data_IF_577977607325
#
_entry.id   IF_577977607325
#
_cell.length_a   1.000
_cell.length_b   1.000
_cell.length_c   1.000
_cell.angle_alpha   90.00
_cell.angle_beta   90.00
_cell.angle_gamma   90.00
#
_symmetry.space_group_name_H-M   'P 1'
#
loop_
_entity.id
_entity.type
_entity.pdbx_description
1 polymer ?
#
# COMPACT_ATOMS: atom_id res chain seq x y z
N UNK A 1 12.85 2.37 -2.93
CA UNK A 1 12.55 1.98 -4.41
C UNK A 1 11.34 2.99 -5.08
N UNK A 2 11.31 3.05 -6.19
CA UNK A 2 9.79 4.66 -6.58
C UNK A 2 8.83 3.24 -6.52
N UNK A 3 7.80 3.89 -6.83
CA UNK A 3 6.52 3.45 -7.34
C UNK A 3 6.27 2.63 -8.49
N UNK A 4 7.19 3.33 -9.47
CA UNK A 4 7.44 2.36 -10.56
C UNK A 4 8.51 1.26 -10.49
N UNK A 5 9.54 1.00 -10.16
CA UNK A 5 10.27 -0.19 -9.31
C UNK A 5 8.90 -1.27 -9.21
N UNK A 6 8.49 -0.76 -7.69
CA UNK A 6 7.88 -1.78 -7.38
C UNK A 6 6.90 -1.90 -8.06
N UNK A 7 6.26 -1.79 -8.87
CA UNK A 7 4.85 -2.30 -10.14
C UNK A 7 5.67 -3.08 -10.94
N UNK A 8 6.89 -2.47 -11.60
CA UNK A 8 7.93 -3.27 -12.28
C UNK A 8 8.48 -5.03 -11.77
N UNK A 9 8.71 -4.73 -10.51
CA UNK A 9 9.64 -5.52 -9.77
C UNK A 9 8.33 -6.49 -8.83
N UNK A 10 7.11 -6.35 -8.93
CA UNK A 10 6.32 -6.94 -7.75
C UNK A 10 4.84 -7.12 -8.57
N UNK A 11 4.78 -8.04 -7.72
CA UNK A 11 2.90 -8.93 -7.94
C UNK A 11 2.50 -8.33 -7.28
N UNK A 12 1.21 -6.89 -7.11
CA UNK A 12 0.36 -6.13 -6.17
C UNK A 12 -0.79 -6.79 -5.96
N UNK A 13 -1.62 -7.76 -7.34
CA UNK A 13 -2.89 -8.08 -7.14
C UNK A 13 -3.06 -9.41 -6.62
N UNK A 14 -2.12 -9.78 -5.28
CA UNK A 14 -2.22 -10.84 -4.88
C UNK A 14 -1.20 -10.48 -3.39
N UNK A 15 -1.28 -9.51 -2.88
CA UNK A 15 -0.89 -9.47 -1.46
C UNK A 15 -1.30 -10.16 -0.60
N UNK A 16 -0.98 -9.65 0.88
CA UNK A 16 -1.43 -9.95 2.35
C UNK A 16 -0.84 -8.59 3.03
N UNK A 17 -1.57 -8.07 3.91
CA UNK A 17 -1.14 -7.18 4.62
C UNK A 17 -0.83 -7.83 6.09
N UNK A 18 0.66 -7.21 6.13
CA UNK A 18 1.12 -8.25 7.81
C UNK A 18 1.15 -7.49 8.68
N UNK A 19 1.53 -6.06 9.11
CA UNK A 19 0.65 -4.75 9.87
C UNK A 19 0.22 -3.86 9.06
N UNK A 20 -0.65 -3.19 9.97
CA UNK A 20 -0.69 -1.97 9.68
C UNK A 20 -0.07 -0.79 11.01
N UNK A 21 0.45 0.22 10.71
CA UNK A 21 0.74 0.99 12.16
C UNK A 21 0.20 2.65 11.49
N UNK A 22 -0.44 3.29 12.00
CA UNK A 22 -1.00 4.53 11.67
C UNK A 22 -0.69 5.50 12.98
N UNK A 23 0.10 6.57 12.67
CA UNK A 23 0.35 7.49 13.39
C UNK A 23 -0.36 8.79 13.03
N UNK A 24 -1.66 9.22 13.31
CA UNK A 24 -2.20 10.63 12.75
C UNK A 24 -2.00 12.04 14.05
N UNK A 25 -1.49 12.52 13.50
CA UNK A 25 -1.58 14.02 14.12
C UNK A 25 -2.76 15.19 13.30
N UNK A 26 -3.63 15.17 14.02
CA UNK A 26 -5.02 15.71 13.83
C UNK A 26 -4.53 17.25 14.02
N UNK A 27 -3.49 17.77 14.73
CA UNK A 27 -3.17 19.38 14.84
C UNK A 27 -2.05 19.85 13.29
N UNK A 28 -1.57 19.06 12.75
CA UNK A 28 -0.75 19.04 11.54
C UNK A 28 -0.27 17.83 10.78
N UNK A 29 -0.75 17.60 9.12
CA UNK A 29 -0.56 16.55 8.94
C UNK A 29 0.98 16.71 8.47
N UNK A 30 1.71 17.49 9.00
CA UNK A 30 3.23 17.51 8.08
C UNK A 30 3.84 16.41 9.38
N UNK A 31 3.62 15.86 10.38
CA UNK A 31 3.75 14.70 11.18
C UNK A 31 3.04 13.51 11.41
N UNK A 32 2.32 13.35 10.28
CA UNK A 32 1.15 12.41 10.14
C UNK A 32 1.82 11.39 9.12
N UNK A 33 2.44 9.81 9.69
CA UNK A 33 2.48 8.88 9.00
C UNK A 33 2.10 7.63 9.04
N UNK A 34 1.82 6.76 7.89
CA UNK A 34 0.90 5.36 8.25
C UNK A 34 2.30 4.45 7.90
N UNK A 35 2.83 3.66 8.31
CA UNK A 35 3.47 2.00 8.06
C UNK A 35 2.35 0.71 7.51
N UNK A 36 2.49 0.66 6.27
CA UNK A 36 2.19 -0.63 5.61
C UNK A 36 3.01 -1.79 5.45
N UNK A 37 3.15 -2.82 6.19
CA UNK A 37 4.20 -4.01 5.62
C UNK A 37 2.93 -5.18 4.96
N UNK A 38 3.28 -5.41 3.57
CA UNK A 38 2.83 -6.24 2.38
C UNK A 38 3.90 -7.40 2.39
N UNK A 39 3.11 -8.61 2.27
CA UNK A 39 3.32 -9.83 2.14
C UNK A 39 2.95 -9.71 0.53
N UNK A 40 4.22 -9.73 -0.71
CA UNK A 40 4.03 -9.67 -2.11
C UNK A 40 4.51 -10.70 -2.83
N UNK A 41 4.48 -10.44 -4.18
CA UNK A 41 5.37 -11.42 -5.12
C UNK A 41 6.15 -10.98 -5.82
N UNK A 42 7.81 -11.10 -5.45
CA UNK A 42 8.88 -10.54 -6.19
C UNK A 42 9.23 -11.00 -7.33
N UNK A 43 9.14 -10.25 -8.65
CA UNK A 43 9.31 -11.19 -9.97
C UNK A 43 10.91 -11.52 -9.66
N UNK A 44 11.09 -12.80 -9.96
CA UNK A 44 12.59 -12.84 -10.30
C UNK A 44 12.85 -13.09 -11.96
N UNK A 45 12.08 -13.57 -12.62
CA UNK A 45 11.74 -13.61 -14.15
C UNK A 45 10.37 -13.43 -14.79
N UNK A 46 10.28 -13.76 -15.97
CA UNK A 46 8.71 -13.62 -16.15
C UNK A 46 7.74 -14.45 -15.93
N UNK A 47 8.21 -15.77 -15.47
CA UNK A 47 7.56 -17.08 -15.10
C UNK A 47 7.91 -17.10 -13.67
N UNK A 48 8.67 -16.83 -12.70
CA UNK A 48 9.54 -16.97 -11.77
C UNK A 48 9.42 -15.97 -10.48
N UNK A 49 8.74 -16.01 -9.50
CA UNK A 49 8.52 -14.93 -8.18
C UNK A 49 8.68 -16.11 -6.63
N UNK A 50 9.10 -15.00 -5.94
CA UNK A 50 9.15 -15.85 -4.76
C UNK A 50 8.23 -14.88 -3.67
N UNK A 51 8.11 -15.28 -2.69
CA UNK A 51 7.12 -14.64 -1.44
C UNK A 51 8.76 -13.38 -0.89
N UNK A 52 7.80 -12.02 -0.76
CA UNK A 52 8.86 -10.91 -0.36
C UNK A 52 7.95 -9.81 0.42
N UNK A 53 8.85 -9.25 1.51
CA UNK A 53 8.14 -8.26 2.11
C UNK A 53 8.33 -6.83 1.62
N UNK A 54 7.26 -5.86 1.42
CA UNK A 54 7.57 -4.65 1.31
C UNK A 54 7.14 -3.63 2.54
N UNK A 55 7.71 -2.39 2.70
CA UNK A 55 7.20 -1.74 3.55
C UNK A 55 6.99 -0.59 2.82
N UNK A 56 5.73 -0.08 3.10
CA UNK A 56 5.25 1.40 2.78
C UNK A 56 4.91 2.12 3.78
N UNK A 57 5.73 3.00 3.73
CA UNK A 57 5.95 4.33 4.99
C UNK A 57 5.61 5.87 4.31
N UNK A 58 4.18 5.86 4.79
CA UNK A 58 2.95 7.18 3.96
C UNK A 58 3.68 8.53 4.78
N UNK A 59 3.99 9.33 4.28
CA UNK A 59 4.52 10.67 4.81
C UNK A 59 3.67 12.01 4.70
N UNK A 60 3.26 13.05 5.58
CA UNK A 60 2.49 13.66 5.30
C UNK A 60 1.17 13.02 4.88
N UNK A 61 0.76 11.44 5.37
CA UNK A 61 -0.81 11.26 5.70
C UNK A 61 -1.98 12.39 5.71
N UNK A 62 -2.69 12.71 4.89
CA UNK A 62 -3.91 13.67 4.30
C UNK A 62 -5.18 12.88 5.11
N UNK A 63 -5.01 11.44 4.46
CA UNK A 63 -6.37 10.83 4.43
C UNK A 63 -6.08 9.55 5.06
N UNK A 64 -6.64 8.88 5.58
CA UNK A 64 -6.60 7.48 6.21
C UNK A 64 -8.21 7.41 6.39
N UNK A 65 -8.74 5.96 5.43
CA UNK A 65 -10.07 5.32 5.81
C UNK A 65 -9.71 3.78 5.75
N UNK A 66 -10.81 3.68 6.98
CA UNK A 66 -10.40 2.00 7.16
C UNK A 66 -12.11 1.50 7.25
N UNK A 67 -12.33 0.89 6.41
CA UNK A 67 -13.84 0.35 6.22
C UNK A 67 -13.62 -1.55 6.56
N UNK A 68 -11.97 -1.66 6.53
CA UNK A 68 -11.78 -3.20 6.92
C UNK A 68 -11.91 -3.60 7.87
N UNK A 69 -12.80 -5.11 8.83
CA UNK A 69 -12.19 -5.83 10.24
C UNK A 69 -11.37 -6.66 9.62
N UNK A 70 -9.93 -6.01 9.85
CA UNK A 70 -9.02 -7.29 9.19
C UNK A 70 -8.90 -8.88 9.83
N UNK A 71 -10.03 -9.22 9.46
CA UNK A 71 -9.88 -10.69 10.28
C UNK A 71 -9.23 -11.59 9.67
N UNK A 72 -8.01 -11.83 10.84
CA UNK A 72 -6.67 -12.83 10.01
C UNK A 72 -7.20 -13.90 8.80
N UNK A 73 -6.70 -14.18 8.18
CA UNK A 73 -6.06 -15.58 7.62
C UNK A 73 -6.94 -15.80 6.29
N UNK A 74 -7.55 -14.32 5.37
CA UNK A 74 -7.49 -15.01 3.90
C UNK A 74 -6.82 -13.58 2.79
N UNK A 75 -6.64 -14.40 1.54
CA UNK A 75 -5.66 -13.58 0.80
C UNK A 75 -6.26 -12.34 0.11
N UNK A 76 -6.37 -11.47 1.01
CA UNK A 76 -7.04 -10.40 0.83
C UNK A 76 -5.77 -9.29 -0.16
N UNK A 77 -5.94 -9.03 -1.42
CA UNK A 77 -6.14 -7.55 -1.73
C UNK A 77 -5.47 -7.53 -3.44
N UNK A 78 -6.51 -6.70 -4.17
CA UNK A 78 -5.91 -5.82 -5.44
C UNK A 78 -5.41 -4.71 -4.73
N UNK A 79 -4.08 -4.73 -4.64
CA UNK A 79 -3.91 -3.40 -4.25
C UNK A 79 -3.63 -2.72 -5.25
N UNK A 80 -4.03 -1.36 -5.07
CA UNK A 80 -3.72 -0.12 -6.05
C UNK A 80 -2.36 0.61 -5.32
N UNK A 81 -1.42 0.82 -5.71
CA UNK A 81 -0.72 1.97 -5.32
C UNK A 81 -0.46 3.04 -6.57
N UNK A 82 -0.88 4.04 -6.66
CA UNK A 82 -0.16 5.06 -7.59
C UNK A 82 -0.13 6.64 -7.23
N UNK A 83 0.45 7.30 -8.24
CA UNK A 83 0.32 8.59 -7.79
C UNK A 83 -0.84 9.25 -8.42
N UNK A 84 -1.44 10.45 -7.51
CA UNK A 84 -2.80 10.89 -8.65
C UNK A 84 -2.29 12.36 -9.07
N UNK A 85 -2.94 12.96 -10.52
CA UNK A 85 -2.81 13.80 -10.74
C UNK A 85 -2.60 15.38 -9.88
N UNK A 86 -3.00 15.36 -9.24
CA UNK A 86 -2.41 16.60 -7.51
C UNK A 86 -1.08 16.07 -7.18
N UNK A 87 -0.06 14.73 -7.70
CA UNK A 87 1.08 14.52 -7.38
C UNK A 87 0.95 13.82 -6.05
N UNK A 88 -0.51 13.89 -5.20
CA UNK A 88 -0.31 12.69 -4.28
C UNK A 88 -0.18 11.49 -4.50
N UNK A 89 0.40 10.53 -3.41
CA UNK A 89 0.30 9.32 -3.52
C UNK A 89 -1.23 8.55 -2.86
N UNK A 90 -1.44 7.87 -3.53
CA UNK A 90 -2.52 6.98 -3.61
C UNK A 90 -2.55 5.53 -3.10
N UNK A 91 -2.65 4.85 -1.96
CA UNK A 91 -2.52 3.61 -1.72
C UNK A 91 -4.48 3.14 -1.55
N UNK A 92 -5.19 2.22 -2.18
CA UNK A 92 -6.19 1.04 -1.99
C UNK A 92 -6.24 -0.34 -2.12
N UNK A 93 -6.42 -0.54 -1.08
CA UNK A 93 -6.72 -2.48 -0.34
C UNK A 93 -7.76 -2.86 -1.36
N UNK A 94 -8.11 -3.73 -2.10
CA UNK A 94 -9.58 -4.17 -2.56
C UNK A 94 -10.09 -3.17 -3.12
N UNK A 95 -9.81 -2.02 -4.13
CA UNK A 95 -10.70 -1.19 -4.64
C UNK A 95 -11.59 -1.72 -5.00
N UNK A 96 -12.68 -0.60 -4.63
CA UNK A 96 -14.35 -1.27 -5.56
C UNK A 96 -14.07 -1.10 -7.42
N UNK A 97 -14.48 -2.26 -7.71
CA UNK A 97 -14.44 -2.37 -9.28
C UNK A 97 -13.28 -2.71 -9.84
N UNK A 98 -11.72 -2.51 -9.08
CA UNK A 98 -10.61 -2.58 -9.59
C UNK A 98 -10.33 -1.64 -10.47
N UNK A 99 -11.05 -0.57 -10.53
CA UNK A 99 -10.60 0.68 -11.55
C UNK A 99 -9.49 0.98 -11.15
N UNK A 100 -8.59 1.13 -10.11
CA UNK A 100 -7.75 1.79 -9.22
C UNK A 100 -7.63 3.44 -9.31
N UNK A 101 -9.10 3.96 -9.34
CA UNK A 101 -9.48 5.15 -8.94
C UNK A 101 -10.02 5.37 -7.88
N UNK A 102 -10.12 6.28 -6.72
CA UNK A 102 -10.52 6.74 -5.35
C UNK A 102 -11.83 6.49 -5.83
N UNK A 103 -12.68 5.59 -4.95
CA UNK A 103 -14.03 5.13 -4.47
C UNK A 103 -14.29 5.16 -2.82
N UNK A 104 -15.28 5.65 -2.83
CA UNK A 104 -16.09 5.43 -1.17
C UNK A 104 -15.89 4.34 -0.96
N UNK A 105 -16.39 3.78 -1.13
CA UNK A 105 -16.34 1.65 -0.78
C UNK A 105 -14.79 1.05 -0.80
N UNK A 106 -14.22 2.09 -1.28
CA UNK A 106 -12.55 1.39 -1.30
C UNK A 106 -12.62 1.25 0.78
N UNK A 107 -11.91 -0.02 0.64
CA UNK A 107 -11.56 -0.43 2.14
C UNK A 107 -10.52 0.06 2.87
N UNK A 108 -9.57 -0.31 2.37
CA UNK A 108 -8.55 0.89 2.96
C UNK A 108 -7.79 1.91 2.15
N UNK A 109 -8.21 3.35 2.31
CA UNK A 109 -7.47 4.27 1.76
C UNK A 109 -5.83 4.87 2.34
N UNK A 110 -5.10 5.30 1.95
CA UNK A 110 -4.31 6.01 2.15
C UNK A 110 -3.94 7.05 1.35
N UNK A 111 -4.18 8.53 1.33
CA UNK A 111 -3.69 9.45 0.41
C UNK A 111 -2.21 10.14 1.77
N UNK A 112 -1.46 10.11 0.57
CA UNK A 112 -0.36 10.97 1.35
C UNK A 112 0.48 12.18 0.53
N UNK A 113 1.11 13.01 0.68
CA UNK A 113 2.69 13.84 -0.05
C UNK A 113 3.90 12.73 -0.14
N UNK A 114 4.09 11.33 0.65
CA UNK A 114 5.11 10.97 -0.11
C UNK A 114 4.94 9.41 0.48
N UNK A 115 6.24 8.68 -0.25
CA UNK A 115 6.24 7.22 0.12
C UNK A 115 7.88 7.17 0.40
N UNK A 116 8.24 5.98 1.55
CA UNK A 116 9.17 5.35 1.44
C UNK A 116 9.02 3.86 1.01
N UNK A 117 9.60 3.18 0.03
CA UNK A 117 9.39 1.92 -0.16
C UNK A 117 10.66 0.93 0.04
N UNK A 118 10.80 0.31 1.08
CA UNK A 118 11.87 -0.77 1.40
C UNK A 118 11.17 -2.47 1.48
N UNK A 119 12.67 -2.43 0.45
CA UNK A 119 12.47 -4.61 0.60
C UNK A 119 12.89 -4.83 1.81
N UNK A 120 12.00 -5.58 3.08
CA UNK A 120 12.64 -6.41 3.92
C UNK A 120 13.20 -7.13 3.97
N UNK A 121 14.70 -7.32 4.24
CA UNK A 121 15.39 -8.82 4.16
C UNK A 121 14.86 -9.64 4.81
N UNK A 122 14.50 -11.35 4.31
CA UNK A 122 14.32 -12.34 4.75
C UNK A 122 15.02 -12.59 6.39
N UNK A 123 15.06 -12.63 7.47
CA UNK A 123 15.17 -12.81 8.43
C UNK A 123 15.84 -14.71 8.97
#
# INVERSE_FOLDING_TARGET
MSIEELRKGYFLCDGEIISLNVNLDYSSYDSSTTKVALRVRKRITRKLSEPCIVELTFIKVQDLRLFEDFKSGRDYSDIVLKELESGQIYLSLDPFGNSGEPHEEDNLVIISKGILVEEKKKE
#
